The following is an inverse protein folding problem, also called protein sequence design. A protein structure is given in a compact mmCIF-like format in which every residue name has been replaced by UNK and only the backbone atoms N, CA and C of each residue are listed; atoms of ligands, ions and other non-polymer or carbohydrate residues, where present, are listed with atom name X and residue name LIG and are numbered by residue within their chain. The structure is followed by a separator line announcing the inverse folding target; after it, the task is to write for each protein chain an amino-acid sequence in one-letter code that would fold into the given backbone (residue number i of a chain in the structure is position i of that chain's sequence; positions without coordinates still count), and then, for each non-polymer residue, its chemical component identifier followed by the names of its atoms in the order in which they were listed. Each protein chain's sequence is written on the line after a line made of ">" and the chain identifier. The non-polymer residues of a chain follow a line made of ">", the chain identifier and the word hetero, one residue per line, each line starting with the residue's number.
data_IF_026946067385
#
_entry.id   IF_026946067385
#
_cell.length_a   1.000
_cell.length_b   1.000
_cell.length_c   1.000
_cell.angle_alpha   90.00
_cell.angle_beta   90.00
_cell.angle_gamma   90.00
#
_symmetry.space_group_name_H-M   'P 1'
#
loop_
_entity.id
_entity.type
_entity.pdbx_description
1 polymer ?
#
# COMPACT_ATOMS: atom_id res chain seq x y z
N UNK A 1 -5.61 12.78 3.78
CA UNK A 1 -5.11 11.47 3.07
C UNK A 1 -4.88 10.66 3.76
N UNK A 2 -5.91 9.85 2.56
CA UNK A 2 -5.76 7.92 3.28
C UNK A 2 -4.64 7.54 2.65
N UNK A 3 -3.95 6.45 3.63
CA UNK A 3 -2.77 5.81 3.01
C UNK A 3 -3.09 4.48 2.61
N UNK A 4 -2.99 3.44 2.32
CA UNK A 4 -3.41 2.03 1.85
C UNK A 4 -2.05 1.15 2.23
N UNK A 5 -1.46 0.19 2.86
CA UNK A 5 -0.65 -0.53 2.73
C UNK A 5 -1.02 -1.80 2.52
N UNK A 6 -0.74 -3.00 1.87
CA UNK A 6 -1.03 -4.10 1.62
C UNK A 6 -0.03 -5.08 0.61
N UNK A 7 -0.33 -6.04 0.56
CA UNK A 7 0.43 -7.23 0.03
C UNK A 7 -0.23 -7.45 -1.84
N UNK A 8 0.67 -7.76 -2.43
CA UNK A 8 0.11 -8.33 -3.56
C UNK A 8 1.16 -8.63 -4.31
N UNK A 9 0.62 -10.21 -5.29
CA UNK A 9 1.71 -10.55 -6.08
C UNK A 9 1.66 -10.12 -8.01
N UNK A 10 0.71 -9.11 -8.06
CA UNK A 10 0.58 -8.04 -8.96
C UNK A 10 0.19 -6.98 -8.96
N UNK A 11 1.15 -6.27 -8.60
CA UNK A 11 1.08 -4.75 -8.39
C UNK A 11 0.01 -4.19 -9.42
N UNK A 12 -0.20 -4.35 -10.78
CA UNK A 12 -0.85 -3.68 -11.46
C UNK A 12 -2.23 -4.29 -11.62
N UNK A 13 -2.79 -5.06 -11.45
CA UNK A 13 -4.03 -5.69 -11.05
C UNK A 13 -4.53 -5.30 -9.80
N UNK A 14 -3.81 -5.05 -8.96
CA UNK A 14 -4.19 -4.52 -7.53
C UNK A 14 -4.51 -2.34 -7.44
N UNK A 15 -3.60 -2.11 -8.74
CA UNK A 15 -3.91 -0.60 -8.91
C UNK A 15 -4.84 -0.22 -9.34
N UNK A 16 -5.34 -1.07 -10.46
CA UNK A 16 -6.40 -1.32 -11.18
C UNK A 16 -8.04 -1.22 -10.43
N UNK A 17 -7.59 -2.79 -9.74
CA UNK A 17 -8.76 -3.15 -8.78
C UNK A 17 -9.15 -1.72 -8.04
N UNK A 18 -8.33 -1.47 -7.22
CA UNK A 18 -8.79 0.23 -6.18
C UNK A 18 -9.12 1.11 -7.17
N UNK A 19 -8.78 1.62 -8.33
CA UNK A 19 -8.87 2.67 -8.94
C UNK A 19 -10.58 2.22 -9.90
N UNK A 20 -10.55 1.15 -10.15
CA UNK A 20 -11.59 0.86 -11.28
C UNK A 20 -13.05 0.79 -10.39
N UNK A 21 -13.27 1.28 -8.95
CA UNK A 21 -14.39 2.17 -8.31
C UNK A 21 -15.18 0.78 -7.48
N UNK A 22 -14.67 -0.45 -7.82
CA UNK A 22 -15.41 -1.85 -7.54
C UNK A 22 -15.30 -2.27 -6.38
N UNK A 23 -15.05 -1.73 -5.53
CA UNK A 23 -14.59 -1.79 -4.17
C UNK A 23 -15.02 -0.95 -2.72
N UNK A 24 -15.87 -1.45 -1.40
CA UNK A 24 -16.65 -0.71 -0.52
C UNK A 24 -15.67 0.62 0.03
N UNK A 25 -14.80 -0.19 0.01
CA UNK A 25 -13.64 0.70 0.79
C UNK A 25 -12.65 1.53 0.18
N UNK A 26 -12.29 1.70 -1.05
CA UNK A 26 -11.27 2.12 -1.67
C UNK A 26 -11.72 3.13 -2.99
N UNK A 27 -13.41 2.99 -3.06
CA UNK A 27 -13.96 3.43 -4.27
C UNK A 27 -13.55 4.97 -3.97
N UNK A 28 -14.01 5.40 -2.62
CA UNK A 28 -14.41 6.70 -1.60
C UNK A 28 -13.21 7.39 -1.74
N UNK A 29 -11.82 6.73 -2.10
CA UNK A 29 -10.76 7.52 -2.31
C UNK A 29 -9.69 7.57 -3.70
N UNK A 30 -10.21 7.44 -4.54
CA UNK A 30 -9.43 7.19 -6.08
C UNK A 30 -9.65 8.55 -6.63
N UNK A 31 -8.38 8.81 -7.14
CA UNK A 31 -7.47 8.22 -7.66
C UNK A 31 -6.33 7.52 -6.38
N UNK A 32 -6.31 6.41 -6.69
CA UNK A 32 -4.95 5.79 -5.94
C UNK A 32 -3.75 5.68 -6.46
N UNK A 33 -2.74 6.58 -6.17
CA UNK A 33 -1.13 6.52 -6.89
C UNK A 33 -0.15 5.74 -5.62
N UNK A 34 0.51 5.10 -6.63
CA UNK A 34 1.76 4.14 -5.97
C UNK A 34 2.21 5.15 -5.38
N UNK A 35 2.81 4.80 -4.58
CA UNK A 35 3.70 6.21 -3.46
C UNK A 35 5.34 5.09 -3.57
N UNK A 36 5.44 3.86 -3.30
CA UNK A 36 6.50 3.30 -2.98
C UNK A 36 5.75 1.16 -3.21
N UNK A 37 7.17 0.55 -3.72
CA UNK A 37 6.43 -0.80 -3.83
C UNK A 37 7.81 -1.83 -2.97
N UNK A 38 7.49 -2.25 -2.53
CA UNK A 38 8.81 -3.09 -1.54
C UNK A 38 8.49 -4.50 -2.31
N UNK A 39 9.75 -5.17 -2.78
CA UNK A 39 10.10 -6.42 -3.45
C UNK A 39 10.48 -7.24 -1.71
N UNK A 40 9.56 -8.54 -2.20
CA UNK A 40 9.67 -9.42 -0.84
C UNK A 40 9.73 -10.78 -1.43
N UNK A 41 10.88 -11.43 -0.91
CA UNK A 41 11.38 -12.95 -1.20
C UNK A 41 10.20 -13.80 -0.76
N UNK A 42 9.30 -13.69 0.23
CA UNK A 42 8.28 -14.68 0.66
C UNK A 42 7.08 -13.45 0.95
N UNK A 43 5.95 -14.20 1.08
CA UNK A 43 4.92 -14.06 1.50
C UNK A 43 5.07 -13.98 3.42
N UNK A 44 5.79 -14.47 3.80
CA UNK A 44 5.99 -14.31 5.65
C UNK A 44 6.47 -12.60 5.62
N UNK A 45 7.89 -12.34 4.69
CA UNK A 45 8.42 -11.40 4.43
C UNK A 45 7.12 -10.29 4.29
N UNK A 46 6.69 -10.27 3.33
CA UNK A 46 5.42 -8.75 2.95
C UNK A 46 4.70 -8.94 4.39
N UNK A 47 4.06 -10.05 5.01
CA UNK A 47 3.07 -9.65 5.90
C UNK A 47 3.85 -9.14 7.35
N UNK A 48 5.23 -9.32 7.54
CA UNK A 48 5.76 -8.65 8.70
C UNK A 48 6.40 -7.09 8.35
N UNK A 49 6.55 -6.82 7.01
CA UNK A 49 6.81 -5.65 6.64
C UNK A 49 5.53 -4.39 6.88
N UNK A 50 4.33 -5.23 6.07
CA UNK A 50 3.03 -4.49 5.86
C UNK A 50 2.75 -4.59 7.16
N UNK A 51 2.60 -5.12 8.25
CA UNK A 51 2.48 -5.08 9.89
C UNK A 51 3.47 -4.12 10.87
N UNK A 52 4.78 -3.66 10.34
CA UNK A 52 5.63 -3.24 10.65
C UNK A 52 5.21 -1.49 10.06
N UNK A 53 4.94 -1.22 9.00
CA UNK A 53 4.52 0.05 8.12
C UNK A 53 3.11 0.53 8.59
N UNK A 54 2.13 -0.79 9.18
CA UNK A 54 0.56 -0.46 9.91
C UNK A 54 1.25 -0.07 11.57
N UNK A 55 1.41 -0.83 11.77
CA UNK A 55 1.90 -0.40 12.99
C UNK A 55 2.93 0.83 13.57
N UNK A 56 3.60 1.04 12.67
CA UNK A 56 4.05 2.68 13.00
C UNK A 56 3.28 3.74 12.37
N UNK A 57 2.16 3.36 11.63
CA UNK A 57 0.90 4.61 10.80
C UNK A 57 2.07 4.56 9.43
N UNK A 58 0.97 4.07 8.54
CA UNK A 58 1.76 4.36 7.02
C UNK A 58 2.44 5.36 6.71
N UNK A 59 1.82 6.92 7.17
CA UNK A 59 1.97 8.65 6.39
C UNK A 59 3.40 8.33 7.33
N UNK A 60 3.39 7.95 8.94
CA UNK A 60 4.91 8.36 9.72
C UNK A 60 5.75 7.35 9.14
N UNK A 61 5.76 5.87 8.83
CA UNK A 61 6.40 5.24 8.63
C UNK A 61 7.44 5.78 6.79
N UNK A 62 6.23 6.45 5.99
CA UNK A 62 7.09 6.64 4.47
C UNK A 62 7.90 8.19 4.82
N UNK A 63 7.21 9.03 6.02
CA UNK A 63 8.39 10.34 5.99
C UNK A 63 9.57 10.00 6.53
N UNK A 64 9.73 9.03 7.69
CA UNK A 64 10.66 8.50 8.47
C UNK A 64 11.74 7.81 7.29
N UNK A 65 11.39 7.15 6.50
CA UNK A 65 11.89 6.55 6.24
C UNK A 65 12.05 7.17 4.00
N UNK A 66 12.05 8.31 4.18
CA UNK A 66 12.15 9.45 3.38
C UNK A 66 11.22 9.19 1.99
N UNK A 67 10.43 8.33 1.92
CA UNK A 67 9.74 7.37 0.47
C UNK A 67 8.33 8.54 0.19
N UNK A 68 8.01 9.57 0.82
CA UNK A 68 6.89 10.76 0.60
C UNK A 68 7.92 11.84 -0.48
N UNK A 69 7.44 11.30 -1.90
CA UNK A 69 8.18 12.04 -2.94
C UNK A 69 6.85 13.40 -3.17
#
# INVERSE_FOLDING_TARGET
>A
MKYYAGQTENLNRRLLEHNSGKGNYTSKGAPWRMVHCFECASRSEAIHLEKTIKSRGIKRYLQDNNLLK
#
